data_IF_358248881699
#
_entry.id   IF_358248881699
#
_cell.length_a   1.000
_cell.length_b   1.000
_cell.length_c   1.000
_cell.angle_alpha   90.00
_cell.angle_beta   90.00
_cell.angle_gamma   90.00
#
_symmetry.space_group_name_H-M   'P 1'
#
loop_
_entity.id
_entity.type
_entity.pdbx_description
1 polymer ?
#
# COMPACT_ATOMS: atom_id res chain seq x y z
N UNK A 1 5.35 -1.32 13.61
CA UNK A 1 6.13 -0.09 14.50
C UNK A 1 7.25 -0.90 12.92
N UNK A 2 7.95 0.29 12.76
CA UNK A 2 9.31 0.14 11.95
C UNK A 2 10.17 0.21 12.43
N UNK A 3 9.93 0.17 14.08
CA UNK A 3 11.24 1.13 14.50
C UNK A 3 12.59 2.30 14.27
N UNK A 4 11.66 2.83 13.09
CA UNK A 4 12.18 3.74 12.73
C UNK A 4 11.79 5.27 13.68
N UNK A 5 13.07 5.15 14.18
CA UNK A 5 13.52 6.33 15.64
C UNK A 5 13.33 7.74 14.81
N UNK A 6 13.46 8.99 16.00
CA UNK A 6 13.11 10.36 15.39
C UNK A 6 14.43 10.78 15.39
N UNK A 7 15.52 9.80 14.50
CA UNK A 7 17.21 10.07 14.71
C UNK A 7 17.64 10.13 12.78
N UNK A 8 18.72 10.07 12.66
CA UNK A 8 19.29 10.04 11.46
C UNK A 8 18.56 9.41 10.41
N UNK A 9 18.24 10.55 9.44
CA UNK A 9 17.57 9.71 8.25
C UNK A 9 18.65 8.96 7.48
N UNK A 10 18.30 7.31 7.25
CA UNK A 10 19.04 6.56 6.34
C UNK A 10 17.85 6.22 5.13
N UNK A 11 16.86 6.25 4.68
CA UNK A 11 15.96 5.90 3.46
C UNK A 11 16.56 6.85 2.55
N UNK A 12 16.76 8.18 2.69
CA UNK A 12 16.84 9.01 1.25
C UNK A 12 17.79 8.94 0.69
N UNK A 13 18.17 8.46 -0.65
CA UNK A 13 19.42 8.21 -1.43
C UNK A 13 19.90 9.72 -1.98
N UNK A 14 19.22 10.58 -2.43
CA UNK A 14 19.61 11.93 -2.90
C UNK A 14 20.19 12.53 -2.50
N UNK A 15 21.17 13.63 -2.52
CA UNK A 15 21.73 14.81 -1.92
C UNK A 15 21.08 15.56 -1.91
N UNK A 16 21.09 16.83 -1.70
CA UNK A 16 20.80 18.18 -0.95
C UNK A 16 18.94 18.21 -0.83
N UNK A 17 18.18 17.12 -0.09
CA UNK A 17 17.65 17.37 0.41
C UNK A 17 17.56 17.75 2.35
N UNK A 18 16.49 18.85 2.65
CA UNK A 18 16.08 19.29 4.08
C UNK A 18 16.34 18.31 4.67
N UNK A 19 16.33 16.42 4.64
CA UNK A 19 15.74 15.45 5.49
C UNK A 19 17.59 15.20 6.07
N UNK A 20 17.85 15.67 7.24
CA UNK A 20 18.99 15.13 7.56
C UNK A 20 18.49 13.89 8.95
N UNK A 21 17.22 14.09 9.79
CA UNK A 21 16.57 13.64 10.63
C UNK A 21 14.92 12.76 9.88
N UNK A 22 15.35 11.71 10.68
CA UNK A 22 13.57 10.85 10.15
C UNK A 22 12.12 11.99 10.22
N UNK A 23 12.44 12.49 11.51
CA UNK A 23 11.21 13.83 11.36
C UNK A 23 11.14 15.01 10.86
N UNK A 24 12.47 15.35 9.88
CA UNK A 24 12.32 16.46 8.62
C UNK A 24 11.77 15.59 7.32
N UNK A 25 11.82 14.44 7.31
CA UNK A 25 10.87 14.12 6.45
C UNK A 25 9.45 13.54 6.76
N UNK A 26 8.94 12.99 7.92
CA UNK A 26 8.27 12.88 8.90
C UNK A 26 7.23 14.32 9.34
N UNK A 27 7.76 15.61 8.77
CA UNK A 27 7.16 16.59 9.28
C UNK A 27 5.90 17.05 8.88
N UNK A 28 5.02 16.61 7.98
CA UNK A 28 3.27 16.52 8.32
C UNK A 28 2.93 15.27 8.92
N UNK A 29 3.36 14.06 9.57
CA UNK A 29 3.21 13.63 10.38
C UNK A 29 3.24 14.28 12.39
N UNK A 30 4.03 14.67 12.32
CA UNK A 30 4.11 15.32 13.60
C UNK A 30 3.66 16.44 13.43
N UNK A 31 3.47 17.30 12.18
CA UNK A 31 2.45 18.18 12.38
C UNK A 31 0.79 17.98 12.63
N UNK A 32 0.74 16.95 12.07
CA UNK A 32 -1.05 16.33 12.41
C UNK A 32 -0.96 16.14 13.52
N UNK A 33 -0.37 14.85 14.32
CA UNK A 33 0.07 14.71 15.93
C UNK A 33 -0.59 15.87 17.09
N UNK A 34 0.32 16.84 16.48
CA UNK A 34 0.46 18.12 17.93
C UNK A 34 -0.62 19.00 17.43
N UNK A 35 -1.55 19.02 16.14
CA UNK A 35 -2.25 19.85 15.79
C UNK A 35 -3.95 19.46 16.26
N UNK A 36 -3.90 17.96 15.80
CA UNK A 36 -5.05 17.09 16.09
C UNK A 36 -5.31 16.84 17.54
N UNK A 37 -4.25 16.42 18.22
CA UNK A 37 -4.18 16.07 19.69
C UNK A 37 -4.90 17.28 20.42
N UNK A 38 -4.10 18.75 20.24
CA UNK A 38 -4.33 19.93 20.69
C UNK A 38 -5.89 20.19 20.55
N UNK A 39 -6.28 20.23 19.11
CA UNK A 39 -7.98 20.75 18.65
C UNK A 39 -7.98 19.41 17.63
N UNK A 40 -9.14 18.46 17.79
CA UNK A 40 -9.56 17.62 16.80
C UNK A 40 -10.88 18.26 15.33
N UNK A 41 -10.91 19.62 16.04
CA UNK A 41 -11.89 20.28 14.97
C UNK A 41 -10.65 21.32 13.77
N UNK A 42 -9.24 21.52 14.50
CA UNK A 42 -8.27 21.90 13.53
C UNK A 42 -8.92 21.45 11.84
N UNK A 43 -9.18 22.73 11.18
CA UNK A 43 -9.24 23.07 9.65
C UNK A 43 -8.14 22.32 8.55
N UNK A 44 -8.37 21.78 7.92
CA UNK A 44 -7.38 21.18 6.71
C UNK A 44 -6.93 22.40 6.09
N UNK A 45 -7.61 23.41 6.16
CA UNK A 45 -6.79 24.20 5.26
C UNK A 45 -5.21 24.74 6.27
N UNK A 46 -5.19 24.04 7.32
CA UNK A 46 -4.30 24.54 8.31
C UNK A 46 -2.52 23.70 7.77
N UNK A 47 -3.36 22.15 6.91
CA UNK A 47 -2.24 21.59 6.70
C UNK A 47 -2.22 21.43 5.20
N UNK A 48 -3.41 22.18 4.11
CA UNK A 48 -2.95 22.63 3.18
C UNK A 48 -1.81 23.82 2.80
N UNK A 49 -2.10 24.66 3.89
CA UNK A 49 -1.07 25.87 3.80
C UNK A 49 0.43 25.19 4.50
N UNK A 50 0.73 24.60 5.13
CA UNK A 50 2.07 23.87 5.33
C UNK A 50 2.41 22.78 4.44
N UNK A 51 1.80 22.64 3.42
CA UNK A 51 2.45 21.83 1.80
C UNK A 51 2.71 23.16 1.21
N UNK A 52 1.69 24.55 0.83
CA UNK A 52 1.88 25.65 0.31
C UNK A 52 2.75 26.46 0.51
N UNK A 53 3.30 26.27 2.17
CA UNK A 53 4.96 27.20 2.26
C UNK A 53 5.53 26.85 1.80
N UNK A 54 5.82 25.22 2.41
CA UNK A 54 6.71 24.22 2.04
C UNK A 54 7.09 23.89 -0.05
N UNK A 55 6.29 24.23 -0.48
CA UNK A 55 6.15 23.75 -2.02
C UNK A 55 5.21 24.39 -2.57
N UNK A 56 5.41 25.96 -3.20
CA UNK A 56 4.73 26.63 -3.62
C UNK A 56 4.09 26.31 -4.77
N UNK A 57 2.63 26.64 -4.68
CA UNK A 57 1.90 26.27 -6.17
C UNK A 57 1.38 24.93 -6.52
N UNK A 58 1.94 24.51 -4.54
CA UNK A 58 1.55 22.31 -5.03
C UNK A 58 0.57 22.30 -3.80
N UNK A 59 0.48 22.77 -2.94
CA UNK A 59 -0.08 22.53 -1.36
C UNK A 59 -1.36 21.92 -1.33
N UNK A 60 -2.61 22.48 -2.27
CA UNK A 60 -3.58 21.59 -2.18
C UNK A 60 -3.51 20.21 -2.86
N UNK A 61 -3.05 20.48 -4.65
CA UNK A 61 -2.78 18.69 -4.67
C UNK A 61 -1.94 18.20 -3.89
N UNK A 62 -0.59 18.60 -3.64
CA UNK A 62 -0.34 17.55 -2.45
C UNK A 62 -0.89 16.90 -0.76
N UNK A 63 -1.86 17.59 -0.20
CA UNK A 63 -2.34 17.50 0.65
C UNK A 63 -3.42 16.62 0.37
N UNK A 64 -4.53 16.90 -0.47
CA UNK A 64 -5.65 16.36 -1.01
C UNK A 64 -5.26 14.68 -1.50
N UNK A 65 -4.21 14.36 -1.91
CA UNK A 65 -3.52 13.36 -2.64
C UNK A 65 -2.68 12.46 -1.56
N UNK A 66 -1.98 13.21 -0.55
CA UNK A 66 -1.70 12.51 0.81
C UNK A 66 -2.90 12.11 1.79
N UNK A 67 -3.79 12.34 1.68
CA UNK A 67 -5.12 12.20 2.58
C UNK A 67 -5.60 10.92 1.75
N UNK A 68 -5.75 11.23 0.51
CA UNK A 68 -6.10 9.92 -0.19
C UNK A 68 -5.59 8.84 0.07
N UNK A 69 -4.37 8.61 -0.05
CA UNK A 69 -3.06 7.47 0.05
C UNK A 69 -2.79 7.11 1.29
N UNK A 70 -2.87 8.27 2.32
CA UNK A 70 -2.66 7.73 3.68
C UNK A 70 -4.09 6.70 4.34
N UNK A 71 -4.81 6.35 3.66
CA UNK A 71 -5.80 5.38 3.72
C UNK A 71 -5.50 4.15 3.24
N UNK A 72 -4.69 3.64 2.36
CA UNK A 72 -4.32 2.54 2.14
C UNK A 72 -3.43 1.90 2.97
N UNK A 73 -2.47 1.98 4.40
CA UNK A 73 -1.55 1.16 5.24
C UNK A 73 -3.10 0.66 6.07
N UNK A 74 -3.77 2.09 6.11
CA UNK A 74 -5.26 1.44 7.26
C UNK A 74 -5.95 0.32 6.15
N UNK A 75 -6.45 0.06 5.55
CA UNK A 75 -7.14 -0.61 4.46
C UNK A 75 -6.95 -1.83 4.78
N UNK A 76 -5.27 -1.96 4.16
CA UNK A 76 -4.49 -3.30 4.23
C UNK A 76 -4.55 -3.71 5.28
N UNK A 77 -4.09 -3.21 6.66
CA UNK A 77 -3.93 -3.83 8.22
C UNK A 77 -5.53 -4.24 8.58
N UNK A 78 -6.50 -3.13 7.89
CA UNK A 78 -8.21 -3.61 8.70
C UNK A 78 -8.35 -4.75 7.59
N UNK A 79 -7.69 -5.15 6.43
CA UNK A 79 -8.32 -6.52 5.84
C UNK A 79 -7.50 -7.57 6.26
N UNK A 80 -6.16 -7.15 6.55
CA UNK A 80 -5.29 -8.50 6.67
C UNK A 80 -5.55 -9.11 8.37
N UNK A 81 -5.97 -8.51 8.98
CA UNK A 81 -5.98 -8.85 10.45
C UNK A 81 -4.95 -8.87 11.11
N UNK A 82 -3.86 -8.11 11.18
CA UNK A 82 -2.34 -8.29 11.74
C UNK A 82 -2.47 -8.15 13.70
N UNK A 83 -2.56 -9.14 14.08
CA UNK A 83 -2.53 -8.80 15.69
C UNK A 83 -1.52 -8.40 16.39
N UNK A 84 -0.53 -8.51 16.10
CA UNK A 84 0.82 -8.04 16.47
C UNK A 84 1.70 -7.29 15.92
N UNK A 85 2.02 -5.89 15.83
CA UNK A 85 3.20 -4.91 14.91
C UNK A 85 4.32 -5.74 13.90
N UNK A 86 4.57 -7.10 14.55
CA UNK A 86 5.84 -8.11 13.97
C UNK A 86 5.10 -8.66 13.10
N UNK A 87 3.59 -8.95 13.07
CA UNK A 87 3.08 -9.92 11.82
C UNK A 87 2.80 -9.59 10.26
N UNK A 88 2.48 -7.71 10.40
CA UNK A 88 2.68 -7.11 9.06
C UNK A 88 3.18 -6.08 8.77
N UNK A 89 4.07 -5.86 7.54
CA UNK A 89 4.61 -4.84 6.71
C UNK A 89 3.85 -4.36 5.58
N UNK A 90 2.92 -3.32 6.17
CA UNK A 90 2.07 -2.79 4.79
C UNK A 90 2.41 -2.28 3.69
N UNK A 91 4.01 -1.42 3.80
CA UNK A 91 4.50 -1.07 2.96
C UNK A 91 4.87 -1.89 1.87
N UNK A 92 5.44 -3.13 2.49
CA UNK A 92 5.86 -4.05 1.61
C UNK A 92 4.74 -5.26 0.93
N UNK A 93 3.52 -5.03 1.58
CA UNK A 93 2.50 -6.26 1.49
C UNK A 93 3.35 -7.59 2.25
N UNK A 94 4.04 -7.61 3.42
CA UNK A 94 4.36 -8.61 3.97
C UNK A 94 3.99 -8.42 5.16
N UNK A 95 4.01 -10.37 5.26
CA UNK A 95 3.68 -11.02 6.57
C UNK A 95 4.34 -11.85 7.23
N UNK A 96 4.30 -12.37 8.49
CA UNK A 96 4.98 -12.92 9.05
C UNK A 96 4.05 -14.32 8.84
N UNK A 97 4.60 -15.52 8.15
CA UNK A 97 4.22 -16.47 7.80
C UNK A 97 4.26 -17.89 9.09
N UNK A 98 3.44 -18.71 8.78
CA UNK A 98 3.28 -19.99 9.77
C UNK A 98 5.05 -20.52 9.82
N UNK A 99 5.76 -20.00 9.26
CA UNK A 99 6.89 -20.83 9.01
C UNK A 99 8.22 -19.43 9.77
N UNK A 100 7.76 -18.96 10.17
CA UNK A 100 8.62 -17.74 11.02
C UNK A 100 9.61 -17.20 9.62
N UNK A 101 8.45 -17.30 8.51
CA UNK A 101 9.62 -16.03 7.85
C UNK A 101 8.65 -15.16 7.55
N UNK A 102 9.14 -13.82 7.02
CA UNK A 102 8.25 -12.65 6.22
C UNK A 102 8.01 -12.49 4.65
N UNK A 103 7.20 -12.91 4.61
CA UNK A 103 7.44 -13.17 2.84
C UNK A 103 5.93 -12.42 2.85
N UNK A 104 5.73 -11.88 0.94
CA UNK A 104 5.00 -11.38 0.14
C UNK A 104 3.35 -12.41 0.67
N UNK A 105 2.47 -11.18 1.34
CA UNK A 105 0.96 -11.61 1.61
C UNK A 105 0.47 -12.66 -0.07
N UNK A 106 0.32 -13.74 0.40
CA UNK A 106 0.05 -14.57 -1.26
C UNK A 106 -1.49 -14.41 -1.67
N UNK A 107 -1.90 -14.61 -2.78
CA UNK A 107 -3.36 -14.76 -3.25
C UNK A 107 -4.37 -15.64 -2.65
N UNK A 108 -3.45 -16.86 -2.06
CA UNK A 108 -3.92 -17.68 -1.43
C UNK A 108 -4.54 -17.18 0.05
N UNK A 109 -3.48 -16.66 0.76
CA UNK A 109 -3.90 -16.18 1.95
C UNK A 109 -4.68 -14.97 1.88
N UNK A 110 -4.96 -14.02 0.84
CA UNK A 110 -5.97 -13.56 0.69
C UNK A 110 -7.42 -14.23 0.58
N UNK A 111 -7.07 -15.05 0.15
CA UNK A 111 -8.82 -15.97 0.14
C UNK A 111 -9.08 -16.36 1.71
N UNK A 112 -8.75 -16.87 2.26
CA UNK A 112 -8.43 -17.32 3.64
C UNK A 112 -8.64 -16.65 4.76
N UNK A 113 -8.28 -15.09 4.33
CA UNK A 113 -8.37 -14.51 5.38
C UNK A 113 -9.75 -13.66 5.79
N UNK A 114 -9.63 -14.02 7.14
CA UNK A 114 -11.37 -13.03 8.02
C UNK A 114 -10.43 -11.54 8.39
N UNK A 115 -11.03 -10.35 7.96
CA UNK A 115 -10.72 -9.25 7.88
C UNK A 115 -10.84 -9.23 9.55
N UNK A 116 -9.83 -7.84 9.88
CA UNK A 116 -9.87 -7.31 11.44
C UNK A 116 -11.01 -6.23 11.68
N UNK A 117 -11.41 -5.70 10.60
CA UNK A 117 -12.72 -4.09 10.59
C UNK A 117 -14.31 -5.51 10.32
N UNK A 118 -14.91 -5.49 11.26
CA UNK A 118 -16.20 -6.25 11.16
C UNK A 118 -17.32 -5.59 10.18
N UNK A 119 -16.78 -4.77 10.13
CA UNK A 119 -18.11 -4.54 8.53
C UNK A 119 -17.71 -4.79 7.26
N UNK A 120 -15.98 -4.97 6.95
CA UNK A 120 -15.68 -5.63 6.07
C UNK A 120 -15.83 -7.88 5.91
N UNK A 121 -16.59 -7.97 4.54
CA UNK A 121 -16.44 -9.18 4.23
C UNK A 121 -14.82 -10.40 4.14
N UNK A 122 -15.40 -11.23 4.59
CA UNK A 122 -13.98 -12.07 4.08
C UNK A 122 -14.50 -12.39 2.42
N UNK A 123 -13.66 -13.02 1.77
CA UNK A 123 -14.10 -13.56 0.44
C UNK A 123 -14.91 -14.92 0.60
N UNK A 124 -14.52 -15.64 1.52
CA UNK A 124 -15.56 -16.88 2.25
C UNK A 124 -16.71 -16.40 2.30
N UNK A 125 -17.22 -15.48 3.35
CA UNK A 125 -18.18 -14.44 3.45
C UNK A 125 -19.27 -14.06 1.83
N UNK A 126 -18.53 -13.43 1.20
CA UNK A 126 -18.84 -13.07 0.04
C UNK A 126 -19.39 -13.91 -0.77
N UNK A 127 -18.82 -14.97 -1.21
CA UNK A 127 -19.09 -16.10 -2.25
C UNK A 127 -19.85 -16.75 -1.73
N UNK A 128 -20.48 -17.08 0.13
CA UNK A 128 -21.39 -18.23 0.07
C UNK A 128 -22.85 -17.93 -0.01
N UNK A 129 -23.70 -18.63 -0.34
CA UNK A 129 -25.10 -19.46 -1.04
C UNK A 129 -26.03 -18.06 -0.25
N UNK A 130 -26.54 -17.02 -0.70
CA UNK A 130 -27.72 -16.43 0.11
C UNK A 130 -27.16 -14.96 1.19
N UNK A 131 -25.84 -14.72 0.74
CA UNK A 131 -24.89 -13.54 1.55
C UNK A 131 -25.22 -12.61 0.51
N UNK A 132 -25.18 -12.37 -0.96
CA UNK A 132 -25.33 -11.61 -1.82
C UNK A 132 -26.31 -10.79 -1.73
N UNK A 133 -26.28 -9.71 -1.09
CA UNK A 133 -27.44 -8.83 -1.44
C UNK A 133 -28.16 -8.49 0.14
N UNK A 134 -27.57 -8.84 1.34
CA UNK A 134 -28.94 -8.89 2.41
C UNK A 134 -28.47 -8.01 3.42
N UNK A 135 -26.52 -8.18 3.32
CA UNK A 135 -25.51 -7.55 4.29
C UNK A 135 -25.40 -6.41 4.25
N UNK A 136 -25.61 -5.71 4.98
CA UNK A 136 -24.89 -3.91 5.08
C UNK A 136 -23.22 -4.01 4.99
N UNK A 137 -22.84 -4.94 5.01
CA UNK A 137 -21.02 -5.05 4.90
C UNK A 137 -20.40 -4.25 3.69
N UNK A 138 -19.51 -4.08 3.61
CA UNK A 138 -18.62 -3.84 2.87
C UNK A 138 -17.86 -5.43 1.85
N UNK A 139 -18.45 -5.48 0.71
CA UNK A 139 -17.57 -6.62 -0.12
C UNK A 139 -16.25 -6.41 -0.32
N UNK A 140 -15.47 -7.77 -0.61
CA UNK A 140 -14.46 -7.50 -1.42
C UNK A 140 -13.93 -6.59 -2.40
N UNK A 141 -15.18 -6.86 -3.45
CA UNK A 141 -14.98 -6.02 -4.50
C UNK A 141 -15.36 -4.22 -4.22
N UNK A 142 -16.12 -3.98 -3.30
CA UNK A 142 -16.23 -2.44 -3.31
C UNK A 142 -15.31 -1.70 -2.17
N UNK A 143 -14.48 -2.74 -1.65
CA UNK A 143 -13.44 -2.45 -0.89
C UNK A 143 -12.46 -2.17 -1.86
N UNK A 144 -12.16 -2.93 -2.71
CA UNK A 144 -11.04 -2.68 -3.82
C UNK A 144 -11.41 -1.35 -4.93
N UNK A 145 -12.19 -1.07 -4.70
CA UNK A 145 -13.29 -0.08 -5.81
C UNK A 145 -12.80 1.29 -5.18
N UNK A 146 -13.52 1.00 -3.91
CA UNK A 146 -13.32 2.33 -3.29
C UNK A 146 -11.92 2.92 -2.95
N UNK A 147 -10.84 2.14 -2.79
CA UNK A 147 -9.23 2.22 -2.50
C UNK A 147 -9.12 2.17 -3.77
N UNK A 148 -9.43 1.72 -5.00
CA UNK A 148 -8.41 2.36 -6.57
C UNK A 148 -9.38 3.63 -6.73
N UNK A 149 -10.19 4.14 -6.49
CA UNK A 149 -10.84 5.11 -6.95
C UNK A 149 -9.94 6.56 -6.05
N UNK A 150 -9.60 6.09 -4.78
CA UNK A 150 -8.48 7.20 -3.61
C UNK A 150 -7.20 6.88 -4.52
N UNK A 151 -6.82 6.21 -4.88
CA UNK A 151 -5.55 5.70 -5.29
C UNK A 151 -5.44 6.83 -6.52
N UNK A 152 -6.70 6.25 -8.02
CA UNK A 152 -6.27 6.78 -8.78
C UNK A 152 -6.51 8.51 -8.91
N UNK A 153 -7.35 8.69 -8.03
CA UNK A 153 -7.47 10.30 -7.63
C UNK A 153 -6.69 10.87 -7.21
N UNK A 154 -5.46 10.42 -6.49
CA UNK A 154 -4.32 10.68 -6.18
C UNK A 154 -3.34 10.81 -6.75
N UNK A 155 -2.79 9.72 -7.61
CA UNK A 155 -2.40 9.89 -8.91
C UNK A 155 -2.63 10.87 -9.89
N UNK A 156 -4.08 11.06 -10.18
CA UNK A 156 -4.09 12.05 -11.08
C UNK A 156 -3.44 13.58 -10.43
N UNK A 157 -4.14 13.80 -9.11
CA UNK A 157 -3.23 15.41 -8.69
C UNK A 157 -1.64 15.22 -8.73
N UNK A 158 -1.02 14.24 -9.31
CA UNK A 158 0.76 13.96 -9.38
C UNK A 158 0.87 14.36 -10.67
N UNK A 159 0.01 14.09 -11.61
CA UNK A 159 0.73 13.92 -13.52
C UNK A 159 1.53 15.01 -13.83
N UNK A 160 0.82 16.21 -13.28
CA UNK A 160 1.62 17.80 -13.70
C UNK A 160 2.05 18.42 -12.60
N UNK A 161 2.40 17.84 -11.85
CA UNK A 161 3.66 18.54 -10.48
C UNK A 161 4.64 17.72 -11.03
N UNK A 162 5.79 18.85 -11.45
CA UNK A 162 7.42 18.67 -11.18
C UNK A 162 7.95 19.08 -10.46
N UNK A 163 8.58 17.95 -9.83
CA UNK A 163 9.43 18.38 -8.87
C UNK A 163 10.96 19.48 -9.38
N UNK A 164 11.11 19.43 -10.67
CA UNK A 164 12.42 20.43 -10.97
C UNK A 164 13.60 20.19 -10.02
N UNK A 165 14.53 20.83 -9.80
CA UNK A 165 15.63 20.17 -8.77
C UNK A 165 15.35 20.73 -7.77
N UNK A 166 14.41 20.50 -6.82
CA UNK A 166 13.41 19.95 -5.54
C UNK A 166 13.32 18.78 -5.11
N UNK A 167 14.39 18.14 -4.68
CA UNK A 167 14.41 16.86 -4.61
C UNK A 167 13.06 16.88 -3.00
N UNK A 168 13.14 17.44 -1.76
CA UNK A 168 12.42 17.59 -0.73
C UNK A 168 10.49 17.36 -1.42
N UNK A 169 10.72 17.68 -2.82
CA UNK A 169 9.19 17.91 -3.63
C UNK A 169 8.82 16.44 -4.50
N UNK A 170 10.35 15.80 -5.29
CA UNK A 170 10.62 15.11 -5.73
C UNK A 170 10.10 13.62 -4.64
N UNK A 171 10.31 13.37 -3.44
CA UNK A 171 9.97 12.46 -2.38
C UNK A 171 8.74 12.87 -1.81
N UNK A 172 8.46 13.81 -1.63
CA UNK A 172 6.57 13.98 -1.70
C UNK A 172 5.94 13.51 -2.86
N UNK A 173 5.83 13.55 -4.02
CA UNK A 173 5.37 13.31 -5.18
C UNK A 173 5.72 11.69 -5.06
N UNK A 174 6.96 11.09 -4.90
CA UNK A 174 6.88 9.82 -5.12
C UNK A 174 6.43 8.78 -3.75
N UNK A 175 6.44 9.12 -2.96
CA UNK A 175 5.69 9.02 -1.38
C UNK A 175 4.26 8.18 -2.06
N UNK A 176 3.45 9.43 -2.38
CA UNK A 176 2.60 9.60 -2.75
C UNK A 176 1.95 8.72 -3.98
N UNK A 177 2.67 8.73 -5.00
CA UNK A 177 2.66 8.05 -6.27
C UNK A 177 3.01 6.33 -5.76
N UNK A 178 3.90 6.14 -4.91
CA UNK A 178 4.48 4.97 -4.52
C UNK A 178 2.84 4.11 -3.57
N UNK A 179 2.48 5.00 -3.03
CA UNK A 179 1.66 4.32 -1.59
C UNK A 179 0.20 4.31 -3.07
N UNK A 180 -0.22 5.26 -3.90
CA UNK A 180 -0.89 5.27 -4.74
C UNK A 180 -0.85 3.70 -5.66
N UNK A 181 0.19 3.34 -6.09
CA UNK A 181 0.46 2.03 -6.62
C UNK A 181 0.29 0.74 -5.59
N UNK A 182 0.49 1.23 -4.74
CA UNK A 182 0.42 0.20 -3.68
C UNK A 182 -0.74 -0.20 -3.25
N UNK A 183 -2.01 0.70 -3.01
CA UNK A 183 -2.98 0.76 -2.80
C UNK A 183 -3.45 0.29 -4.05
N UNK A 184 -3.04 0.40 -5.61
CA UNK A 184 -4.38 -0.69 -6.56
C UNK A 184 -3.35 -1.68 -7.01
N UNK A 185 -1.88 -1.87 -6.63
CA UNK A 185 -1.32 -3.51 -6.28
C UNK A 185 -2.43 -4.34 -5.35
N UNK A 186 -2.76 -3.69 -4.22
CA UNK A 186 -3.82 -4.58 -3.38
C UNK A 186 -5.35 -4.47 -3.93
N UNK A 187 -5.85 -3.53 -4.54
CA UNK A 187 -6.89 -3.51 -4.90
C UNK A 187 -7.01 -4.75 -5.98
N UNK A 188 -6.05 -4.93 -7.28
CA UNK A 188 -6.17 -5.56 -8.19
C UNK A 188 -5.72 -7.20 -7.46
N UNK A 189 -5.10 -7.53 -6.25
CA UNK A 189 -4.94 -8.70 -5.99
C UNK A 189 -6.25 -9.32 -5.32
N UNK A 190 -6.69 -8.35 -4.49
CA UNK A 190 -8.11 -8.80 -3.93
C UNK A 190 -9.37 -9.15 -4.86
N UNK A 191 -9.31 -8.58 -6.16
CA UNK A 191 -10.41 -9.07 -6.78
C UNK A 191 -9.53 -10.38 -7.32
N UNK A 192 -8.29 -10.24 -8.28
CA UNK A 192 -7.67 -11.26 -8.59
C UNK A 192 -8.14 -12.78 -7.42
N UNK A 193 -8.38 -12.69 -6.04
CA UNK A 193 -8.15 -13.60 -4.83
C UNK A 193 -9.91 -14.12 -4.93
N UNK A 194 -10.82 -13.03 -5.29
CA UNK A 194 -12.08 -13.56 -5.60
C UNK A 194 -12.35 -14.26 -6.42
N UNK A 195 -11.65 -13.74 -7.76
CA UNK A 195 -12.09 -14.86 -8.89
C UNK A 195 -11.06 -15.96 -8.87
N UNK A 196 -10.44 -16.02 -8.45
CA UNK A 196 -9.56 -17.41 -7.82
C UNK A 196 -10.16 -18.40 -6.95
N UNK A 197 -11.07 -17.59 -6.17
CA UNK A 197 -11.81 -18.43 -5.12
C UNK A 197 -12.96 -18.93 -5.94
N UNK A 198 -13.68 -18.26 -6.61
CA UNK A 198 -14.76 -18.47 -7.60
C UNK A 198 -14.31 -19.69 -8.36
N UNK A 199 -13.18 -19.46 -8.88
CA UNK A 199 -12.41 -20.91 -9.59
C UNK A 199 -12.59 -22.08 -8.54
N UNK A 200 -11.51 -22.00 -7.69
CA UNK A 200 -11.83 -23.03 -6.63
C UNK A 200 -13.41 -23.30 -6.72
N UNK A 201 -14.55 -22.73 -6.09
CA UNK A 201 -15.60 -22.99 -6.07
C UNK A 201 -16.26 -23.99 -6.95
N UNK A 202 -16.26 -23.44 -8.26
CA UNK A 202 -16.95 -23.80 -9.49
C UNK A 202 -16.25 -24.82 -10.62
N UNK A 203 -14.73 -24.49 -10.74
CA UNK A 203 -14.14 -25.41 -11.79
C UNK A 203 -14.11 -24.54 -12.95
N UNK A 204 -14.73 -23.34 -12.58
CA UNK A 204 -14.72 -22.44 -14.15
C UNK A 204 -13.69 -21.76 -14.74
N UNK A 205 -13.53 -21.82 -15.71
CA UNK A 205 -11.98 -21.68 -16.41
C UNK A 205 -12.09 -20.11 -16.51
N UNK A 206 -13.34 -19.44 -16.55
CA UNK A 206 -13.42 -18.00 -16.99
C UNK A 206 -12.87 -16.88 -15.45
N UNK A 207 -13.42 -17.44 -14.43
CA UNK A 207 -12.86 -17.41 -13.34
C UNK A 207 -11.36 -16.83 -12.91
N UNK A 208 -10.55 -18.24 -13.38
CA UNK A 208 -9.28 -18.75 -13.64
C UNK A 208 -8.82 -17.36 -14.67
N UNK A 209 -9.51 -17.18 -15.49
CA UNK A 209 -8.65 -16.22 -16.62
C UNK A 209 -8.81 -14.65 -16.01
N UNK A 210 -10.01 -14.43 -15.17
CA UNK A 210 -10.02 -13.11 -14.75
C UNK A 210 -8.98 -12.96 -13.70
N UNK A 211 -8.94 -13.74 -13.05
CA UNK A 211 -7.85 -14.04 -11.59
C UNK A 211 -6.76 -13.60 -12.41
N UNK A 212 -6.33 -14.12 -13.51
CA UNK A 212 -4.78 -14.45 -13.79
C UNK A 212 -4.66 -12.71 -14.35
N UNK A 213 -5.67 -11.92 -15.48
CA UNK A 213 -5.95 -10.86 -15.76
C UNK A 213 -5.72 -9.79 -14.76
N UNK A 214 -6.71 -10.13 -13.34
CA UNK A 214 -6.36 -9.08 -12.25
C UNK A 214 -4.98 -8.78 -11.91
N UNK A 215 -4.09 -10.60 -11.28
CA UNK A 215 -2.96 -10.07 -10.97
C UNK A 215 -1.73 -9.70 -11.71
N UNK A 216 -2.41 -9.82 -12.91
CA UNK A 216 -1.18 -9.08 -14.18
C UNK A 216 -1.34 -7.35 -13.93
N UNK A 217 -2.29 -7.07 -13.70
CA UNK A 217 -2.40 -5.42 -13.46
C UNK A 217 -1.58 -5.35 -11.92
N UNK A 218 -2.17 -6.02 -11.09
CA UNK A 218 -1.69 -5.67 -10.05
C UNK A 218 -0.06 -5.85 -10.13
N UNK A 219 0.70 -6.69 -10.64
CA UNK A 219 1.85 -6.87 -11.37
C UNK A 219 2.47 -5.81 -11.62
N UNK A 220 2.02 -4.89 -12.50
CA UNK A 220 2.20 -4.09 -13.32
C UNK A 220 2.63 -2.86 -12.29
N UNK A 221 1.34 -2.81 -11.42
CA UNK A 221 1.62 -1.60 -10.65
C UNK A 221 2.37 -1.88 -9.33
N UNK A 222 3.09 -3.06 -9.09
CA UNK A 222 4.05 -3.31 -8.36
C UNK A 222 5.53 -2.97 -9.26
N UNK A 223 5.85 -2.98 -10.50
CA UNK A 223 6.93 -2.57 -10.87
C UNK A 223 6.91 -0.72 -11.19
N UNK A 224 5.58 -0.74 -11.47
CA UNK A 224 5.76 0.95 -11.27
C UNK A 224 6.41 1.64 -10.03
N UNK A 225 5.99 0.83 -8.54
CA UNK A 225 6.61 0.88 -7.50
C UNK A 225 8.43 1.29 -7.56
N UNK A 226 8.24 -0.13 -8.17
CA UNK A 226 10.19 -0.38 -8.11
C UNK A 226 10.67 0.88 -8.76
N UNK A 227 10.05 0.89 -9.70
CA UNK A 227 10.16 2.36 -10.89
C UNK A 227 10.77 3.61 -10.53
N UNK A 228 9.58 3.84 -9.38
CA UNK A 228 10.05 4.93 -8.53
C UNK A 228 10.62 5.02 -7.63
N UNK A 229 10.74 4.01 -6.97
CA UNK A 229 11.70 3.97 -5.81
C UNK A 229 13.23 3.85 -5.75
N UNK A 230 12.98 2.85 -6.67
CA UNK A 230 15.11 2.30 -6.76
C UNK A 230 15.97 3.49 -7.12
N UNK A 231 15.25 4.79 -7.85
CA UNK A 231 16.60 5.85 -8.12
C UNK A 231 16.62 6.13 -7.20
N UNK A 232 15.57 5.93 -5.63
CA UNK A 232 15.56 7.29 -4.69
C UNK A 232 15.97 7.13 -3.31
N UNK A 233 15.46 5.88 -3.06
CA UNK A 233 15.15 5.02 -2.09
C UNK A 233 16.48 4.19 -1.48
N UNK A 234 17.13 4.23 -0.11
CA UNK A 234 18.34 3.04 -0.29
C UNK A 234 17.64 1.99 0.68
N UNK A 235 17.60 0.75 0.09
CA UNK A 235 17.68 -0.74 0.82
C UNK A 235 17.60 -0.56 2.15
N UNK A 236 16.78 -0.30 3.28
CA UNK A 236 16.23 -0.59 4.78
C UNK A 236 16.68 -2.00 5.52
N UNK A 237 17.03 -1.98 6.73
CA UNK A 237 16.94 -3.19 7.69
C UNK A 237 15.32 -2.79 7.99
N UNK A 238 14.42 -4.48 7.79
CA UNK A 238 13.01 -4.27 8.59
C UNK A 238 13.50 -5.31 9.82
N UNK A 239 12.83 -4.70 11.02
CA UNK A 239 13.05 -5.33 12.47
C UNK A 239 12.17 -7.37 11.47
N UNK A 240 11.09 -7.18 10.35
CA UNK A 240 10.76 -8.12 10.48
C UNK A 240 11.89 -9.31 9.77
N UNK A 241 12.60 -9.09 9.26
CA UNK A 241 13.62 -9.80 9.01
C UNK A 241 14.88 -10.16 9.94
N UNK A 242 14.15 -10.52 11.32
CA UNK A 242 14.84 -10.58 12.86
C UNK A 242 16.07 -10.01 13.11
N UNK A 243 16.05 -8.77 12.41
CA UNK A 243 17.85 -8.45 12.17
C UNK A 243 18.98 -9.16 11.51
N UNK A 244 18.14 -9.52 10.61
CA UNK A 244 19.55 -9.92 9.64
C UNK A 244 19.94 -9.00 8.66
N UNK A 245 21.18 -8.09 9.11
CA UNK A 245 21.55 -7.55 8.34
C UNK A 245 22.30 -7.39 6.90
N UNK A 246 21.99 -8.65 6.68
CA UNK A 246 22.30 -9.14 5.23
C UNK A 246 20.93 -9.16 4.61
N UNK A 247 19.82 -8.89 4.92
CA UNK A 247 18.66 -8.84 4.23
C UNK A 247 17.89 -7.63 4.61
N UNK A 248 18.76 -6.57 3.48
CA UNK A 248 17.15 -5.21 3.43
C UNK A 248 16.03 -5.09 2.74
N UNK A 249 15.04 -4.52 3.24
CA UNK A 249 14.16 -4.22 2.39
C UNK A 249 14.55 -2.71 1.22
N UNK A 250 13.53 -3.50 -0.30
CA UNK A 250 13.22 -3.04 -0.93
C UNK A 250 12.31 -3.36 -1.57
N UNK A 251 11.71 -2.53 -2.44
CA UNK A 251 10.58 -3.11 -3.03
C UNK A 251 10.77 -4.10 -4.24
N UNK A 252 12.02 -3.28 -4.64
CA UNK A 252 12.89 -4.80 -5.79
C UNK A 252 13.37 -5.65 -4.94
N UNK A 253 13.26 -5.73 -4.13
CA UNK A 253 13.83 -6.96 -3.35
C UNK A 253 12.44 -7.93 -3.25
N UNK A 254 11.87 -7.46 -3.50
CA UNK A 254 10.25 -8.53 -3.62
C UNK A 254 9.44 -8.77 -4.67
N UNK A 255 10.14 -7.68 -5.79
CA UNK A 255 9.92 -8.07 -7.25
C UNK A 255 9.65 -9.90 -7.68
N UNK A 256 10.61 -10.59 -7.19
CA UNK A 256 10.96 -11.65 -7.60
C UNK A 256 9.61 -12.53 -7.27
N UNK A 257 9.22 -12.38 -6.12
CA UNK A 257 7.89 -13.24 -5.38
C UNK A 257 6.96 -12.66 -6.06
N UNK A 258 6.75 -11.77 -6.35
CA UNK A 258 5.18 -11.19 -7.18
C UNK A 258 5.31 -11.59 -8.38
N UNK A 259 6.48 -11.84 -8.83
CA UNK A 259 6.14 -12.18 -10.48
C UNK A 259 6.02 -13.76 -10.29
N UNK A 260 7.02 -14.19 -9.34
CA UNK A 260 6.79 -15.75 -8.97
C UNK A 260 5.30 -16.34 -8.96
N UNK A 261 4.26 -15.73 -7.87
CA UNK A 261 3.18 -15.92 -7.91
C UNK A 261 2.15 -15.81 -9.22
N UNK A 262 2.32 -14.42 -10.09
CA UNK A 262 1.94 -14.25 -11.04
C UNK A 262 1.97 -15.69 -12.44
N UNK A 263 3.11 -16.00 -12.12
CA UNK A 263 3.63 -17.20 -13.14
C UNK A 263 3.35 -18.50 -12.39
N UNK A 264 3.15 -18.88 -11.06
CA UNK A 264 2.52 -19.72 -10.02
C UNK A 264 0.63 -19.68 -11.01
N UNK A 265 0.36 -18.64 -10.98
CA UNK A 265 -0.97 -18.44 -11.21
C UNK A 265 -1.32 -19.01 -12.11
N UNK A 266 -0.26 -18.76 -13.24
CA UNK A 266 -0.52 -19.18 -15.13
C UNK A 266 -0.33 -20.57 -15.23
N UNK A 267 0.11 -21.19 -14.92
CA UNK A 267 0.57 -22.62 -14.51
C UNK A 267 -0.70 -23.35 -14.61
N UNK A 268 -1.57 -23.16 -13.70
CA UNK A 268 -2.95 -23.86 -13.14
C UNK A 268 -3.95 -23.42 -14.46
N UNK A 269 -3.06 -22.80 -15.91
CA UNK A 269 -4.03 -22.74 -17.41
C UNK A 269 -4.03 -24.06 -18.04
N UNK A 270 -2.41 -24.61 -17.77
CA UNK A 270 -1.64 -25.69 -18.75
C UNK A 270 -2.54 -26.51 -18.57
#
# INVERSE_FOLDING_TARGET
SECYIPAKDYITALPNTLYRYAFDRQWMYYKQWGRLLFNPTTSDTIFTNAFESRFIGNGAALFEAQQKVGRVPLVIASYWNATWDYTLYSEGLLSLMGNEKVELISLLQMCEKTPLEPNYMSIKEFLSPGVSGLSKKITPLQLADSLQALCLAALDHMKNIKSEENNDLLYEISDIKTWGHLGLYFSDKLRAAVAYQQHLDSGDKKTLKSSIEWLEKATVHWQEIIAITTPIYKPVPLQHYERNDHALFHWSAIGPEVQAELDWLRSHTL
#
